data_IF_979418423577
#
_entry.id   IF_979418423577
#
_cell.length_a   1.000
_cell.length_b   1.000
_cell.length_c   1.000
_cell.angle_alpha   90.00
_cell.angle_beta   90.00
_cell.angle_gamma   90.00
#
_symmetry.space_group_name_H-M   'P 1'
#
loop_
_entity.id
_entity.type
_entity.pdbx_description
1 polymer ?
#
# COMPACT_ATOMS: atom_id res chain seq x y z
N UNK A 1 -14.46 -15.84 26.01
CA UNK A 1 -15.14 -15.22 24.43
C UNK A 1 -14.86 -14.29 24.22
N UNK A 2 -14.16 -13.35 25.16
CA UNK A 2 -13.98 -12.10 24.80
C UNK A 2 -12.47 -11.47 23.41
N UNK A 3 -11.89 -12.16 24.41
CA UNK A 3 -10.39 -11.71 23.49
C UNK A 3 -10.29 -11.67 21.67
N UNK A 4 -10.49 -12.73 21.72
CA UNK A 4 -10.42 -13.18 19.74
C UNK A 4 -11.45 -11.73 19.18
N UNK A 5 -12.90 -11.86 19.63
CA UNK A 5 -13.31 -10.87 19.08
C UNK A 5 -13.18 -9.48 18.87
N UNK A 6 -12.14 -8.93 20.44
CA UNK A 6 -11.67 -7.40 20.69
C UNK A 6 -10.56 -7.38 19.47
N UNK A 7 -9.52 -8.89 19.27
CA UNK A 7 -8.41 -8.92 18.62
C UNK A 7 -8.93 -8.55 16.72
N UNK A 8 -10.38 -9.24 16.71
CA UNK A 8 -10.75 -9.17 15.51
C UNK A 8 -11.04 -7.62 15.39
N UNK A 9 -11.92 -6.64 15.75
CA UNK A 9 -12.51 -5.63 15.80
C UNK A 9 -11.00 -4.80 15.57
N UNK A 10 -9.36 -4.74 16.31
CA UNK A 10 -8.51 -4.28 16.23
C UNK A 10 -8.18 -4.14 14.81
N UNK A 11 -8.08 -5.62 14.48
CA UNK A 11 -7.66 -5.61 12.61
C UNK A 11 -8.45 -5.42 11.73
N UNK A 12 -10.10 -5.17 12.33
CA UNK A 12 -10.96 -4.47 11.06
C UNK A 12 -10.63 -3.12 10.81
N UNK A 13 -10.39 -2.22 12.11
CA UNK A 13 -10.22 -0.86 11.97
C UNK A 13 -8.72 -0.68 11.49
N UNK A 14 -7.53 -1.40 11.63
CA UNK A 14 -6.58 -1.46 10.29
C UNK A 14 -6.70 -1.42 9.01
N UNK A 15 -7.67 -2.36 8.91
CA UNK A 15 -8.12 -2.47 7.66
C UNK A 15 -8.88 -1.51 6.99
N UNK A 16 -9.89 -0.97 7.81
CA UNK A 16 -10.25 0.29 7.57
C UNK A 16 -9.73 1.55 7.10
N UNK A 17 -8.77 2.04 7.92
CA UNK A 17 -7.49 2.73 8.02
C UNK A 17 -6.60 2.03 6.85
N UNK A 18 -6.23 0.95 6.04
CA UNK A 18 -5.26 0.40 5.45
C UNK A 18 -5.91 -0.93 5.09
N UNK A 19 -6.69 -0.91 3.89
CA UNK A 19 -7.16 -2.31 3.09
C UNK A 19 -6.43 -3.08 2.83
N UNK A 20 -4.53 -2.76 2.72
CA UNK A 20 -3.68 -4.03 2.17
C UNK A 20 -2.72 -3.84 3.19
N UNK A 21 -3.12 -3.69 4.19
CA UNK A 21 -1.94 -4.16 5.26
C UNK A 21 -1.83 -5.78 5.55
N UNK A 22 -0.71 -5.89 4.77
CA UNK A 22 -0.41 -7.72 4.62
C UNK A 22 -0.58 -8.21 6.27
N UNK A 23 -0.24 -7.90 7.33
CA UNK A 23 -0.40 -8.20 8.81
C UNK A 23 -1.49 -8.54 9.12
N UNK A 24 -2.07 -7.12 8.77
CA UNK A 24 -4.04 -7.41 9.53
C UNK A 24 -4.61 -8.36 8.69
N UNK A 25 -4.14 -8.53 7.48
CA UNK A 25 -5.17 -9.19 6.53
C UNK A 25 -5.26 -10.74 7.26
N UNK A 26 -3.97 -10.71 7.34
CA UNK A 26 -2.95 -12.47 7.73
C UNK A 26 -3.67 -12.94 8.93
N UNK A 27 -3.32 -11.84 10.08
CA UNK A 27 -3.57 -11.90 11.61
C UNK A 27 -5.64 -12.16 11.45
N UNK A 28 -5.58 -11.29 11.04
CA UNK A 28 -7.25 -11.53 10.71
C UNK A 28 -7.80 -12.81 10.38
N UNK A 29 -7.41 -13.46 9.01
CA UNK A 29 -7.65 -14.76 8.46
C UNK A 29 -7.19 -15.80 9.65
N UNK A 30 -6.36 -16.21 10.38
CA UNK A 30 -5.46 -16.86 11.16
C UNK A 30 -7.02 -16.82 12.35
N UNK A 31 -7.26 -15.94 12.94
CA UNK A 31 -8.43 -15.31 13.79
C UNK A 31 -9.53 -15.81 13.22
N UNK A 32 -9.88 -15.91 12.01
CA UNK A 32 -11.41 -16.09 11.13
C UNK A 32 -11.05 -17.60 11.21
N UNK A 33 -10.53 -18.70 10.64
CA UNK A 33 -10.49 -19.70 10.73
C UNK A 33 -10.51 -20.75 12.02
N UNK A 34 -10.51 -19.86 13.06
CA UNK A 34 -11.08 -20.42 14.61
C UNK A 34 -12.54 -20.76 14.16
N UNK A 35 -13.28 -19.95 13.76
CA UNK A 35 -14.47 -19.53 13.46
C UNK A 35 -15.15 -20.15 12.33
N UNK A 36 -14.31 -20.77 11.36
CA UNK A 36 -15.05 -21.05 10.21
C UNK A 36 -14.92 -20.25 8.60
N UNK A 37 -14.73 -19.12 8.78
CA UNK A 37 -14.82 -17.85 8.21
C UNK A 37 -13.32 -17.65 7.01
N UNK A 38 -12.23 -18.41 7.67
CA UNK A 38 -10.84 -18.03 7.16
C UNK A 38 -10.82 -17.85 5.78
N UNK A 39 -11.49 -18.78 5.08
CA UNK A 39 -11.55 -18.83 3.57
C UNK A 39 -12.43 -17.60 2.80
N UNK A 40 -12.41 -16.87 3.63
CA UNK A 40 -13.40 -15.57 2.94
C UNK A 40 -12.41 -14.43 2.67
N UNK A 41 -11.41 -14.63 4.30
CA UNK A 41 -10.61 -13.31 4.30
C UNK A 41 -9.35 -13.87 3.18
N UNK A 42 -8.91 -14.97 3.09
CA UNK A 42 -7.67 -15.37 1.93
C UNK A 42 -8.40 -15.33 1.07
N UNK A 43 -9.42 -14.99 0.53
CA UNK A 43 -9.92 -15.11 -1.21
C UNK A 43 -9.50 -13.57 -1.19
N UNK A 44 -10.30 -12.69 0.10
CA UNK A 44 -10.28 -11.24 -0.21
C UNK A 44 -8.65 -10.64 0.03
N UNK A 45 -7.83 -11.29 0.31
CA UNK A 45 -5.95 -11.12 0.36
C UNK A 45 -5.19 -11.42 -0.49
N UNK A 46 -5.70 -12.72 -1.82
CA UNK A 46 -5.81 -13.29 -3.03
C UNK A 46 -6.10 -12.32 -3.96
N UNK A 47 -7.23 -11.80 -3.74
CA UNK A 47 -7.50 -10.42 -4.80
C UNK A 47 -7.03 -9.57 -4.85
N UNK A 48 -6.86 -8.97 -3.42
CA UNK A 48 -6.36 -7.65 -3.70
C UNK A 48 -4.77 -7.74 -4.22
N UNK A 49 -3.82 -9.12 -4.09
CA UNK A 49 -2.56 -9.29 -3.71
C UNK A 49 -2.43 -9.14 -5.52
N UNK A 50 -3.20 -10.09 -6.16
CA UNK A 50 -3.32 -10.33 -7.86
C UNK A 50 -3.67 -8.91 -8.42
N UNK A 51 -4.53 -8.14 -7.97
CA UNK A 51 -4.66 -6.64 -8.47
C UNK A 51 -3.99 -5.53 -8.49
N UNK A 52 -3.09 -5.80 -7.18
CA UNK A 52 -1.79 -4.81 -6.98
C UNK A 52 -1.27 -5.02 -8.36
N UNK A 53 -0.70 -6.56 -8.34
CA UNK A 53 0.31 -7.13 -9.18
C UNK A 53 0.60 -6.52 -10.42
N UNK A 54 -0.76 -6.90 -11.09
CA UNK A 54 -1.51 -6.81 -12.12
C UNK A 54 -1.17 -4.90 -12.20
N UNK A 55 -1.81 -4.30 -11.46
CA UNK A 55 -1.51 -2.63 -11.65
C UNK A 55 -0.11 -1.90 -11.62
N UNK A 56 0.67 -2.62 -10.65
CA UNK A 56 2.05 -2.72 -10.89
C UNK A 56 2.84 -2.98 -12.56
N UNK A 57 2.09 -4.08 -12.76
CA UNK A 57 2.91 -4.39 -14.29
C UNK A 57 2.48 -3.76 -15.57
N UNK A 58 1.15 -3.09 -15.55
CA UNK A 58 0.74 -2.10 -16.07
C UNK A 58 1.29 -0.59 -16.43
N UNK A 59 1.77 -0.76 -15.12
CA UNK A 59 2.40 1.19 -14.80
C UNK A 59 3.62 0.46 -15.55
N UNK A 60 4.45 -0.72 -14.93
CA UNK A 60 5.92 -0.90 -15.71
C UNK A 60 5.82 -0.85 -17.08
N UNK A 61 4.58 -1.21 -17.70
CA UNK A 61 4.64 -1.25 -19.48
C UNK A 61 4.35 0.47 -19.85
N UNK A 62 3.39 0.68 -19.39
CA UNK A 62 3.49 1.83 -19.91
C UNK A 62 4.54 3.11 -19.51
N UNK A 63 5.03 2.60 -18.78
CA UNK A 63 6.48 3.43 -18.08
C UNK A 63 7.88 3.14 -18.87
N UNK A 64 7.29 2.11 -19.99
CA UNK A 64 8.58 1.91 -21.49
C UNK A 64 7.96 1.95 -22.28
N UNK A 65 6.49 2.08 -22.73
CA UNK A 65 5.70 2.55 -23.68
C UNK A 65 6.27 4.05 -24.03
N UNK A 66 5.84 5.26 -22.78
CA UNK A 66 6.65 6.67 -22.89
C UNK A 66 7.35 6.48 -21.24
N UNK A 67 8.74 6.65 -21.40
CA UNK A 67 9.92 6.76 -20.64
C UNK A 67 9.75 8.34 -20.14
N UNK A 68 9.17 8.95 -20.89
CA UNK A 68 9.03 10.40 -20.57
C UNK A 68 7.70 10.90 -19.89
N UNK A 69 7.28 9.80 -19.47
CA UNK A 69 5.52 9.91 -19.06
C UNK A 69 5.84 10.07 -17.50
N UNK A 70 5.52 10.59 -16.55
CA UNK A 70 5.66 11.12 -15.31
C UNK A 70 5.09 10.35 -14.38
N UNK A 71 3.98 10.11 -15.22
CA UNK A 71 2.44 9.90 -13.85
C UNK A 71 2.34 8.17 -13.95
N UNK A 72 2.61 7.18 -14.88
CA UNK A 72 3.58 5.54 -14.43
C UNK A 72 4.00 5.61 -12.56
N UNK A 73 4.90 6.75 -12.70
CA UNK A 73 6.10 6.41 -11.45
C UNK A 73 5.18 6.70 -10.56
N UNK A 74 4.33 7.83 -10.51
CA UNK A 74 3.43 8.77 -9.24
C UNK A 74 2.38 7.29 -8.83
N UNK A 75 2.56 6.58 -10.15
CA UNK A 75 0.89 5.88 -9.59
C UNK A 75 1.58 4.57 -8.66
N UNK A 76 2.80 4.19 -9.33
CA UNK A 76 3.79 2.93 -8.67
C UNK A 76 3.97 3.00 -7.64
N UNK A 77 4.57 5.00 -7.33
CA UNK A 77 5.16 5.08 -5.89
C UNK A 77 4.08 5.11 -4.92
N UNK A 78 2.74 5.55 -5.40
CA UNK A 78 1.39 5.59 -4.44
C UNK A 78 0.78 4.17 -3.95
N UNK A 79 1.40 2.77 -4.99
CA UNK A 79 0.80 1.46 -4.45
C UNK A 79 1.75 1.34 -3.67
N UNK A 80 3.52 1.49 -3.94
CA UNK A 80 4.48 1.40 -2.86
C UNK A 80 4.13 1.54 -1.59
N UNK A 81 3.52 3.11 -1.75
CA UNK A 81 3.23 3.31 -0.15
C UNK A 81 2.19 2.71 0.42
N UNK A 82 0.82 2.27 -0.20
CA UNK A 82 0.19 1.26 -0.21
C UNK A 82 -0.17 0.20 1.12
N UNK A 83 1.34 -0.29 0.43
CA UNK A 83 2.08 -1.48 0.19
C UNK A 83 3.31 -1.68 1.34
N UNK A 84 3.31 -0.56 2.16
CA UNK A 84 4.21 0.09 3.33
C UNK A 84 5.60 -0.21 2.25
N UNK A 85 6.40 -0.42 1.22
CA UNK A 85 7.37 -1.06 0.17
C UNK A 85 8.04 0.89 0.22
N UNK A 86 8.25 1.17 1.53
CA UNK A 86 8.84 2.61 1.79
C UNK A 86 10.21 3.30 0.73
N UNK A 87 10.96 2.18 0.58
CA UNK A 87 12.47 2.39 -0.47
C UNK A 87 11.81 2.30 -2.12
N UNK A 88 10.86 1.76 -2.24
CA UNK A 88 10.04 1.29 -3.64
C UNK A 88 9.91 2.58 -3.93
N UNK A 89 8.39 3.04 -3.18
CA UNK A 89 8.19 4.39 -3.21
C UNK A 89 8.93 5.47 -3.22
N UNK A 90 9.69 5.77 -2.63
CA UNK A 90 10.85 6.69 -2.97
C UNK A 90 11.18 6.69 -3.78
N UNK A 91 12.15 5.29 -4.94
CA UNK A 91 12.43 5.66 -6.01
C UNK A 91 11.75 6.15 -6.72
N UNK A 92 10.52 5.20 -7.02
CA UNK A 92 9.42 5.50 -7.60
C UNK A 92 8.90 7.07 -7.80
N UNK A 93 8.96 8.00 -6.54
CA UNK A 93 8.72 9.09 -6.40
C UNK A 93 10.14 10.12 -6.78
N UNK A 94 11.10 9.74 -6.80
CA UNK A 94 12.26 10.17 -7.23
C UNK A 94 12.37 10.53 -8.20
N UNK A 95 11.95 9.77 -9.49
CA UNK A 95 11.72 9.42 -11.11
C UNK A 95 10.49 10.33 -11.29
N UNK A 96 9.55 10.65 -10.75
CA UNK A 96 8.26 11.19 -11.11
C UNK A 96 8.93 13.04 -10.80
N UNK A 97 9.77 13.20 -9.76
CA UNK A 97 10.30 14.22 -10.06
C UNK A 97 11.48 14.58 -10.44
N UNK A 98 11.96 13.67 -11.52
CA UNK A 98 13.25 14.26 -12.68
C UNK A 98 12.07 14.35 -13.67
N UNK A 99 10.94 13.74 -14.00
CA UNK A 99 10.50 13.69 -15.09
C UNK A 99 9.27 15.02 -14.80
N UNK A 100 8.79 15.42 -14.06
CA UNK A 100 7.21 16.38 -13.67
C UNK A 100 7.97 17.83 -13.90
N UNK A 101 7.39 18.15 -15.05
CA UNK A 101 7.46 19.82 -15.51
C UNK A 101 7.29 20.32 -14.32
N UNK A 102 7.92 21.51 -14.01
CA UNK A 102 8.06 22.61 -12.77
C UNK A 102 6.76 22.35 -12.27
N UNK A 103 5.35 22.50 -13.12
CA UNK A 103 4.07 23.52 -12.91
C UNK A 103 3.01 22.49 -12.21
N UNK A 104 3.41 21.42 -12.53
CA UNK A 104 2.82 20.84 -12.06
C UNK A 104 3.08 19.80 -10.55
N UNK A 105 2.51 20.99 -9.97
CA UNK A 105 2.54 20.92 -7.83
C UNK A 105 1.59 19.99 -7.80
N UNK A 106 2.14 18.52 -7.32
CA UNK A 106 1.12 17.52 -6.92
C UNK A 106 2.18 17.48 -5.72
N UNK A 107 2.36 18.74 -5.31
CA UNK A 107 3.31 18.83 -3.13
C UNK A 107 2.17 18.34 -2.13
N UNK A 108 0.58 18.59 -2.34
CA UNK A 108 -0.05 17.71 -1.23
C UNK A 108 0.14 16.69 -1.27
N UNK A 109 -0.12 15.79 -2.44
CA UNK A 109 -0.41 14.34 -1.83
C UNK A 109 1.08 13.43 -1.82
N UNK A 110 2.03 14.37 -2.36
CA UNK A 110 3.42 13.90 -2.09
C UNK A 110 3.86 14.14 -0.90
N UNK A 111 3.30 15.27 -0.02
CA UNK A 111 3.44 15.66 1.19
C UNK A 111 3.53 14.30 2.29
N UNK A 112 1.66 13.95 2.48
CA UNK A 112 0.84 12.99 2.58
C UNK A 112 1.75 12.27 3.06
N UNK A 113 1.60 10.85 1.53
CA UNK A 113 2.18 10.01 0.94
C UNK A 113 3.75 9.99 2.01
N UNK A 114 4.32 10.93 1.73
CA UNK A 114 5.99 11.18 2.51
C UNK A 114 5.63 11.39 3.59
N UNK A 115 4.93 12.06 4.53
CA UNK A 115 5.18 12.17 5.57
C UNK A 115 4.43 11.09 6.48
N UNK A 116 3.26 10.43 5.86
CA UNK A 116 3.18 8.89 6.21
C UNK A 116 4.23 7.84 6.26
N UNK A 117 5.14 8.17 5.65
CA UNK A 117 5.98 7.07 5.36
C UNK A 117 7.43 7.57 6.38
N UNK A 118 7.65 9.04 6.88
CA UNK A 118 8.20 9.18 7.90
C UNK A 118 7.37 9.16 9.49
N UNK A 119 6.34 8.78 9.36
CA UNK A 119 5.67 8.88 10.43
C UNK A 119 5.81 7.15 11.18
N UNK A 120 5.98 6.81 9.71
CA UNK A 120 5.84 4.91 10.01
C UNK A 120 7.46 4.59 9.86
N UNK A 121 8.43 5.41 9.73
CA UNK A 121 9.92 5.02 9.79
C UNK A 121 10.73 5.95 11.52
N UNK A 122 9.32 6.42 12.07
CA UNK A 122 10.28 6.89 13.23
C UNK A 122 10.32 6.51 14.41
N UNK A 123 9.29 4.92 14.24
CA UNK A 123 8.83 4.51 15.23
C UNK A 123 9.73 3.36 16.16
N UNK A 124 11.10 3.68 15.74
CA UNK A 124 12.39 2.53 16.11
C UNK A 124 13.59 3.69 16.47
N UNK A 125 13.13 4.21 17.86
CA UNK A 125 14.47 4.41 18.80
C UNK A 125 13.71 5.41 19.71
N UNK A 126 13.50 4.75 20.94
CA UNK A 126 13.67 5.12 22.08
C UNK A 126 13.43 4.06 23.01
#
# INVERSE_FOLDING_TARGET
MGRAQDARNVFEEILVANPLSFEALFENALLMDRFGEGEAVIRRYIFCKKSVEEALKSYQELSKEDPKDFRPYFCRGMIYSLLDRNEEAKQQFAKYRELSPKKFEVEGYLRTSLSRMKLFGSNEKN
#
